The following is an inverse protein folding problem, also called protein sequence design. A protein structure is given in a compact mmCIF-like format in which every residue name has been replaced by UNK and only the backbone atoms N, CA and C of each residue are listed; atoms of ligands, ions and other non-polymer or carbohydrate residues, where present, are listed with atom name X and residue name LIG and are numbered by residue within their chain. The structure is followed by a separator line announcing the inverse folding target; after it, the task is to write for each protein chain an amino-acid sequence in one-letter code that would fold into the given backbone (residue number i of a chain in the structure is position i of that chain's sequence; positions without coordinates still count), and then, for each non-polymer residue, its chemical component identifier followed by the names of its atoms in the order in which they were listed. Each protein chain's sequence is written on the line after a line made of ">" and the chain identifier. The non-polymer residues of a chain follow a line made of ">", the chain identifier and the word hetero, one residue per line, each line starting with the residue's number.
data_IF_499910930501
#
_entry.id   IF_499910930501
#
_cell.length_a   1.000
_cell.length_b   1.000
_cell.length_c   1.000
_cell.angle_alpha   90.00
_cell.angle_beta   90.00
_cell.angle_gamma   90.00
#
_symmetry.space_group_name_H-M   'P 1'
#
loop_
_entity.id
_entity.type
_entity.pdbx_description
1 polymer ?
#
# COMPACT_ATOMS: atom_id res chain seq x y z
N UNK A 1 -49.15 -38.45 -35.00
CA UNK A 1 -49.39 -39.11 -33.82
C UNK A 1 -48.22 -38.69 -32.78
N UNK A 2 -48.43 -38.34 -31.98
CA UNK A 2 -48.46 -37.50 -30.67
C UNK A 2 -46.61 -37.30 -30.42
N UNK A 3 -46.27 -36.25 -30.61
CA UNK A 3 -44.77 -35.84 -29.60
C UNK A 3 -44.42 -34.52 -29.18
N UNK A 4 -45.42 -33.43 -29.44
CA UNK A 4 -44.53 -32.06 -29.56
C UNK A 4 -45.27 -31.04 -28.01
N UNK A 5 -45.85 -32.19 -27.21
CA UNK A 5 -46.73 -31.25 -26.36
C UNK A 5 -45.56 -31.46 -24.63
N UNK A 6 -44.71 -32.57 -25.05
CA UNK A 6 -43.77 -32.73 -23.15
C UNK A 6 -42.82 -31.39 -23.16
N UNK A 7 -42.20 -30.93 -24.26
CA UNK A 7 -41.04 -30.23 -24.32
C UNK A 7 -41.76 -28.64 -23.73
N UNK A 8 -42.97 -28.32 -23.80
CA UNK A 8 -43.05 -27.26 -23.22
C UNK A 8 -43.45 -26.94 -21.67
N UNK A 9 -43.81 -28.37 -21.07
CA UNK A 9 -43.82 -28.39 -19.69
C UNK A 9 -42.43 -28.39 -19.17
N UNK A 10 -41.66 -28.69 -19.36
CA UNK A 10 -40.45 -29.13 -18.86
C UNK A 10 -39.43 -27.46 -18.73
N UNK A 11 -39.73 -26.82 -19.70
CA UNK A 11 -39.22 -25.47 -19.61
C UNK A 11 -39.90 -24.09 -18.34
N UNK A 12 -41.49 -24.97 -18.20
CA UNK A 12 -42.47 -23.78 -17.41
C UNK A 12 -42.07 -23.72 -15.79
N UNK A 13 -41.60 -25.81 -15.79
CA UNK A 13 -41.29 -25.91 -14.15
C UNK A 13 -39.55 -25.38 -13.88
N UNK A 14 -38.89 -25.26 -14.94
CA UNK A 14 -37.67 -24.76 -14.04
C UNK A 14 -37.69 -23.16 -13.97
N UNK A 15 -38.90 -22.33 -14.75
CA UNK A 15 -38.81 -20.95 -14.71
C UNK A 15 -39.77 -20.72 -13.54
N UNK A 16 -40.59 -21.79 -13.27
CA UNK A 16 -40.99 -21.45 -11.56
C UNK A 16 -40.49 -21.84 -10.34
N UNK A 17 -39.31 -22.42 -10.54
CA UNK A 17 -38.24 -22.69 -9.48
C UNK A 17 -36.93 -21.74 -8.94
N UNK A 18 -37.46 -20.69 -10.01
CA UNK A 18 -36.17 -19.25 -9.73
C UNK A 18 -37.00 -17.91 -9.65
N UNK A 19 -38.46 -18.19 -9.27
CA UNK A 19 -38.92 -16.94 -9.03
C UNK A 19 -40.22 -16.80 -7.51
N UNK A 20 -39.28 -17.81 -6.91
CA UNK A 20 -40.21 -18.07 -5.33
C UNK A 20 -38.79 -17.91 -3.92
N UNK A 21 -38.71 -17.23 -3.98
CA UNK A 21 -37.51 -16.79 -2.13
C UNK A 21 -37.37 -15.30 -2.67
N UNK A 22 -38.67 -14.67 -2.06
CA UNK A 22 -38.68 -13.23 -2.21
C UNK A 22 -39.88 -12.80 -0.98
N UNK A 23 -40.08 -12.57 0.54
CA UNK A 23 -40.85 -11.71 1.49
C UNK A 23 -41.81 -13.12 2.22
N UNK A 24 -41.33 -13.40 3.16
CA UNK A 24 -42.28 -13.45 4.85
C UNK A 24 -41.41 -13.06 5.42
N UNK A 25 -41.74 -11.91 6.06
CA UNK A 25 -42.00 -11.47 7.53
C UNK A 25 -42.09 -11.97 8.58
N UNK A 26 -41.50 -12.54 9.57
CA UNK A 26 -42.26 -12.35 10.86
C UNK A 26 -41.27 -12.71 12.00
N UNK A 27 -41.67 -11.85 12.97
CA UNK A 27 -41.32 -11.54 14.23
C UNK A 27 -41.07 -12.52 14.66
N UNK A 28 -39.92 -13.15 15.77
CA UNK A 28 -40.56 -13.51 17.05
C UNK A 28 -38.81 -14.00 17.71
N UNK A 29 -39.09 -13.39 18.89
CA UNK A 29 -38.13 -13.76 20.27
C UNK A 29 -36.72 -14.26 20.23
N UNK A 30 -35.95 -13.09 20.64
CA UNK A 30 -34.96 -13.46 21.59
C UNK A 30 -34.67 -14.44 22.41
N UNK A 31 -33.91 -15.31 22.47
CA UNK A 31 -33.53 -15.82 23.49
C UNK A 31 -32.36 -17.03 23.02
N UNK A 32 -31.27 -17.07 23.96
CA UNK A 32 -30.02 -17.95 23.39
C UNK A 32 -29.77 -18.81 22.41
N UNK A 33 -28.86 -18.65 21.87
CA UNK A 33 -27.07 -19.41 21.61
C UNK A 33 -25.92 -18.11 21.32
N UNK A 34 -25.80 -17.95 23.15
CA UNK A 34 -24.71 -17.72 23.09
C UNK A 34 -23.46 -19.04 23.00
N UNK A 35 -22.52 -18.89 22.14
CA UNK A 35 -20.90 -19.60 22.23
C UNK A 35 -20.22 -20.32 21.19
N UNK A 36 -19.80 -19.30 20.77
CA UNK A 36 -18.60 -19.78 19.40
C UNK A 36 -18.47 -18.76 18.50
N UNK A 37 -18.16 -17.57 19.18
CA UNK A 37 -16.90 -16.70 18.40
C UNK A 37 -15.91 -16.71 19.02
N UNK A 38 -15.25 -16.94 18.42
CA UNK A 38 -13.93 -16.83 18.81
C UNK A 38 -13.41 -15.06 18.58
N UNK A 39 -13.05 -14.67 20.18
CA UNK A 39 -12.42 -13.47 19.84
C UNK A 39 -11.77 -13.12 19.01
N UNK A 40 -11.44 -12.57 18.13
CA UNK A 40 -10.71 -11.84 17.87
C UNK A 40 -11.08 -10.32 18.01
N UNK A 41 -9.86 -9.58 18.97
CA UNK A 41 -9.90 -8.76 19.47
C UNK A 41 -9.75 -7.70 18.99
N UNK A 42 -11.10 -6.92 19.01
CA UNK A 42 -11.48 -5.04 18.54
C UNK A 42 -10.44 -4.40 18.99
N UNK A 43 -9.11 -4.16 17.93
CA UNK A 43 -8.43 -3.23 17.44
C UNK A 43 -9.16 -1.75 17.39
N UNK A 44 -10.04 -1.96 18.25
CA UNK A 44 -10.75 -0.42 18.83
C UNK A 44 -10.41 0.85 18.85
N UNK A 45 -9.17 0.70 19.64
CA UNK A 45 -8.35 1.68 20.00
C UNK A 45 -7.43 2.61 19.74
N UNK A 46 -6.44 1.77 18.72
CA UNK A 46 -5.43 2.20 18.04
C UNK A 46 -5.50 3.15 16.31
N UNK A 47 -6.61 2.68 15.95
CA UNK A 47 -7.21 3.36 14.69
C UNK A 47 -7.86 4.54 14.42
N UNK A 48 -8.80 4.94 15.63
CA UNK A 48 -9.03 6.58 15.52
C UNK A 48 -7.87 7.18 16.06
N UNK A 49 -6.57 7.24 16.77
CA UNK A 49 -5.54 7.61 17.00
C UNK A 49 -4.57 8.26 15.99
N UNK A 50 -4.19 7.35 15.13
CA UNK A 50 -3.75 7.29 13.87
C UNK A 50 -4.47 8.07 12.77
N UNK A 51 -5.57 8.02 12.87
CA UNK A 51 -6.84 8.76 11.55
C UNK A 51 -6.84 10.38 12.33
N UNK A 52 -7.39 10.26 13.61
CA UNK A 52 -6.80 11.55 14.05
C UNK A 52 -5.46 12.46 13.46
N UNK A 53 -4.86 11.91 14.06
CA UNK A 53 -3.19 12.43 13.84
C UNK A 53 -3.15 12.75 12.54
N UNK A 54 -3.27 11.80 11.51
CA UNK A 54 -3.20 11.77 9.92
C UNK A 54 -4.16 13.61 9.57
N UNK A 55 -5.60 13.32 9.81
CA UNK A 55 -6.59 14.64 9.62
C UNK A 55 -5.43 15.93 10.26
N UNK A 56 -4.91 15.89 11.36
CA UNK A 56 -4.61 17.12 12.42
C UNK A 56 -3.11 17.67 11.38
N UNK A 57 -2.43 16.59 11.01
CA UNK A 57 -1.18 16.73 9.77
C UNK A 57 -1.53 16.95 8.55
N UNK A 58 -2.49 16.84 8.13
CA UNK A 58 -3.46 17.37 6.97
C UNK A 58 -3.72 19.06 6.96
N UNK A 59 -4.31 19.31 8.20
CA UNK A 59 -4.55 20.42 8.32
C UNK A 59 -3.79 21.56 8.52
N UNK A 60 -2.45 21.32 9.35
CA UNK A 60 -1.57 21.73 9.51
C UNK A 60 -0.59 22.14 8.63
N UNK A 61 -0.27 21.14 7.53
CA UNK A 61 -0.08 21.52 6.17
C UNK A 61 -0.72 22.31 5.73
N UNK A 62 -2.29 22.89 5.05
CA UNK A 62 -2.61 23.62 4.97
C UNK A 62 -2.97 24.81 5.01
N UNK A 63 -2.76 25.19 6.78
CA UNK A 63 -2.30 26.21 7.59
C UNK A 63 -0.90 26.72 7.63
N UNK A 64 0.29 25.79 7.21
CA UNK A 64 1.69 26.28 6.60
C UNK A 64 1.72 26.92 5.57
N UNK A 65 0.79 26.37 4.23
CA UNK A 65 0.80 27.00 3.05
C UNK A 65 -0.14 28.55 3.27
N UNK A 66 -0.86 28.27 3.72
CA UNK A 66 -1.84 29.61 4.06
C UNK A 66 -1.22 30.78 4.72
N UNK A 67 0.19 30.66 5.74
CA UNK A 67 0.81 31.00 6.37
C UNK A 67 -0.11 31.71 7.65
N UNK A 68 -1.18 30.86 7.99
CA UNK A 68 -2.21 31.55 9.70
C UNK A 68 -0.83 30.78 10.88
N UNK A 69 0.29 31.83 11.02
CA UNK A 69 0.63 31.36 12.16
C UNK A 69 -0.44 30.63 13.68
N UNK A 70 -1.01 31.12 13.65
CA UNK A 70 -1.60 30.95 15.39
C UNK A 70 -2.40 29.70 14.82
N UNK A 71 -3.11 29.59 13.60
CA UNK A 71 -3.72 27.99 13.37
C UNK A 71 -2.43 27.19 13.55
N UNK A 72 -1.12 27.12 12.69
CA UNK A 72 -0.23 26.44 12.69
C UNK A 72 0.46 25.58 14.07
N UNK A 73 0.33 26.93 15.20
CA UNK A 73 0.70 26.49 16.70
C UNK A 73 -0.53 25.90 17.58
N UNK A 74 -1.71 26.44 16.83
CA UNK A 74 -3.01 25.57 17.47
C UNK A 74 -2.68 23.73 17.12
N UNK A 75 -2.66 23.82 16.29
CA UNK A 75 -2.53 22.65 15.34
C UNK A 75 -1.27 21.82 15.95
N UNK A 76 -0.24 22.48 16.06
CA UNK A 76 0.54 21.83 16.75
C UNK A 76 0.97 21.67 17.89
N UNK A 77 -0.22 22.26 18.85
CA UNK A 77 -0.45 21.95 20.30
C UNK A 77 -1.13 20.39 20.25
N UNK A 78 -2.12 20.54 19.44
CA UNK A 78 -3.25 19.49 19.16
C UNK A 78 -2.41 17.90 18.18
N UNK A 79 -1.79 17.84 17.78
CA UNK A 79 -0.94 17.13 17.31
C UNK A 79 0.01 16.29 18.41
N UNK A 80 0.70 16.95 19.19
CA UNK A 80 1.05 16.94 20.93
C UNK A 80 0.05 15.79 21.70
N UNK A 81 -1.11 16.37 21.27
CA UNK A 81 -1.80 15.61 22.62
C UNK A 81 -2.59 14.41 22.22
N UNK A 82 -2.64 14.67 20.79
CA UNK A 82 -3.35 13.37 19.77
C UNK A 82 -2.10 12.47 20.10
N UNK A 83 -0.86 12.23 19.85
CA UNK A 83 0.18 11.66 20.14
C UNK A 83 0.47 11.10 21.76
N UNK A 84 0.24 12.32 22.91
CA UNK A 84 -0.01 11.38 24.22
C UNK A 84 -0.78 10.50 24.26
N UNK A 85 -2.13 10.84 24.12
CA UNK A 85 -3.52 10.20 24.38
C UNK A 85 -3.61 9.36 23.70
N UNK A 86 -3.10 8.78 22.27
CA UNK A 86 -3.53 7.63 21.67
C UNK A 86 -2.23 6.74 22.00
N UNK A 87 -2.62 5.21 21.43
CA UNK A 87 -2.22 3.94 21.45
C UNK A 87 -1.96 3.47 20.39
N UNK A 88 -0.67 3.89 19.54
CA UNK A 88 -0.16 3.07 18.19
C UNK A 88 0.40 1.85 18.07
N UNK A 89 -0.17 0.70 19.23
CA UNK A 89 0.40 -0.02 19.47
C UNK A 89 0.06 -1.46 18.39
N UNK A 90 0.67 -2.09 17.75
CA UNK A 90 0.29 -2.94 16.47
C UNK A 90 0.52 -2.45 15.23
N UNK A 91 0.72 -1.06 15.26
CA UNK A 91 0.76 -0.11 13.81
C UNK A 91 1.86 -0.16 13.21
N UNK A 92 3.22 0.34 13.94
CA UNK A 92 4.84 0.55 13.47
C UNK A 92 5.34 -0.11 14.50
N UNK A 93 6.68 -0.50 14.26
CA UNK A 93 7.59 -0.62 15.06
C UNK A 93 8.41 0.70 16.59
N UNK A 94 9.09 0.08 17.04
CA UNK A 94 9.87 1.39 17.88
C UNK A 94 10.44 1.95 17.51
N UNK A 95 11.18 1.45 15.98
CA UNK A 95 11.76 3.04 15.31
C UNK A 95 10.57 3.56 14.45
N UNK A 96 9.66 3.35 14.21
CA UNK A 96 8.55 4.34 13.42
C UNK A 96 8.15 5.38 14.72
N UNK A 97 7.68 4.66 15.92
CA UNK A 97 7.95 5.72 17.06
C UNK A 97 8.33 6.30 17.22
N UNK A 98 9.73 6.19 17.68
CA UNK A 98 10.36 7.24 17.89
C UNK A 98 11.36 8.10 16.41
N UNK A 99 10.68 7.40 14.80
CA UNK A 99 10.57 8.50 14.05
C UNK A 99 9.41 9.37 13.62
N UNK A 100 8.48 9.45 14.31
CA UNK A 100 7.31 9.81 14.45
C UNK A 100 7.32 11.23 15.52
N UNK A 101 8.10 10.63 16.91
CA UNK A 101 8.14 11.60 17.72
C UNK A 101 9.59 12.82 17.17
N UNK A 102 10.64 12.21 16.43
CA UNK A 102 11.32 13.61 15.97
C UNK A 102 10.83 14.05 15.04
N UNK A 103 9.94 13.64 14.00
CA UNK A 103 9.04 14.73 13.53
C UNK A 103 8.60 15.88 13.97
N UNK A 104 7.59 15.06 14.67
CA UNK A 104 6.82 16.33 15.81
C UNK A 104 7.78 17.48 16.76
N UNK A 105 8.54 16.80 17.15
CA UNK A 105 9.58 17.54 17.72
C UNK A 105 10.21 18.50 16.61
N UNK A 106 11.14 17.63 15.94
CA UNK A 106 11.29 19.30 14.75
C UNK A 106 10.72 20.21 14.45
N UNK A 107 8.80 19.56 13.73
CA UNK A 107 8.12 20.73 13.88
C UNK A 107 8.06 22.08 14.94
N UNK A 108 7.81 21.08 16.31
CA UNK A 108 7.58 22.30 17.20
C UNK A 108 9.10 23.10 17.13
N UNK A 109 9.93 22.50 17.20
CA UNK A 109 11.12 23.95 16.97
C UNK A 109 11.25 24.64 16.41
N UNK A 110 10.79 24.42 15.14
CA UNK A 110 10.34 25.09 13.54
C UNK A 110 9.09 26.25 13.79
N UNK A 111 7.96 26.01 14.75
CA UNK A 111 7.25 26.54 15.18
C UNK A 111 6.91 27.72 15.87
N UNK A 112 8.18 27.19 17.21
CA UNK A 112 8.34 28.12 18.25
C UNK A 112 9.78 28.97 17.48
N UNK A 113 10.55 28.74 16.98
CA UNK A 113 11.47 29.54 16.54
C UNK A 113 10.81 30.91 16.05
N UNK A 114 12.39 32.20 16.51
CA UNK A 114 12.29 33.26 16.54
C UNK A 114 12.16 34.01 15.23
N UNK A 115 12.40 32.84 13.91
CA UNK A 115 12.62 33.32 12.68
C UNK A 115 11.71 32.29 11.90
N UNK A 116 10.25 32.60 11.58
CA UNK A 116 9.63 31.73 11.03
C UNK A 116 10.17 31.16 10.08
N UNK A 117 10.55 30.28 9.01
CA UNK A 117 10.79 30.22 7.89
C UNK A 117 9.81 29.13 7.13
N UNK A 118 9.28 29.87 6.15
CA UNK A 118 7.88 29.55 5.34
C UNK A 118 8.30 28.23 5.19
N UNK A 119 9.57 28.04 4.25
CA UNK A 119 10.48 26.87 3.62
C UNK A 119 10.50 25.89 4.66
N UNK A 120 11.41 25.93 5.61
CA UNK A 120 11.27 24.56 6.72
C UNK A 120 10.20 24.01 7.72
N UNK A 121 8.94 25.42 7.26
CA UNK A 121 7.81 24.71 7.95
C UNK A 121 7.36 23.84 7.17
N UNK A 122 7.12 23.92 5.79
CA UNK A 122 6.26 23.30 4.96
C UNK A 122 7.37 21.51 4.55
N UNK A 123 8.22 21.79 5.04
CA UNK A 123 8.88 20.76 4.73
C UNK A 123 9.00 19.85 6.06
N UNK A 124 8.83 20.52 7.09
CA UNK A 124 8.52 19.64 8.49
C UNK A 124 6.87 19.16 8.36
N UNK A 125 6.25 20.08 8.18
CA UNK A 125 4.94 19.66 7.94
C UNK A 125 4.35 18.55 6.91
N UNK A 126 5.07 18.97 5.87
CA UNK A 126 4.90 17.84 4.74
C UNK A 126 5.59 16.20 5.45
N UNK A 127 7.12 16.48 6.06
CA UNK A 127 7.19 15.38 6.69
C UNK A 127 6.39 14.45 8.01
N UNK A 128 5.53 15.42 8.45
CA UNK A 128 4.47 15.26 9.35
C UNK A 128 3.36 13.87 8.77
N UNK A 129 3.08 14.81 7.48
CA UNK A 129 1.80 14.51 6.57
C UNK A 129 2.38 12.90 5.88
N UNK A 130 3.19 13.17 6.00
CA UNK A 130 3.77 11.56 5.17
C UNK A 130 3.85 10.88 6.27
N UNK A 131 4.42 11.04 7.34
CA UNK A 131 4.29 10.23 8.65
C UNK A 131 3.19 9.54 8.87
N UNK A 132 2.42 10.44 9.30
CA UNK A 132 1.23 10.28 9.70
C UNK A 132 0.10 9.24 8.75
N UNK A 133 0.27 9.43 7.88
CA UNK A 133 -0.29 8.74 6.38
C UNK A 133 0.04 7.35 6.45
N UNK A 134 1.56 6.77 6.41
CA UNK A 134 2.04 5.57 6.52
C UNK A 134 1.94 4.52 8.04
N UNK A 135 1.19 5.53 9.15
CA UNK A 135 0.88 4.61 9.89
C UNK A 135 -0.65 3.96 9.80
N UNK A 136 -1.55 5.05 8.81
CA UNK A 136 -3.10 4.37 8.56
C UNK A 136 -2.85 3.96 7.43
N UNK A 137 -1.91 3.99 6.39
CA UNK A 137 -2.09 3.43 5.38
C UNK A 137 -0.88 2.52 4.83
N UNK A 138 -0.52 1.62 5.92
CA UNK A 138 0.99 0.39 5.73
C UNK A 138 0.91 0.03 4.33
N UNK A 139 0.01 -0.63 3.42
CA UNK A 139 -0.39 -1.44 2.12
C UNK A 139 0.25 -0.29 1.10
N UNK A 140 -0.20 0.90 0.97
CA UNK A 140 0.04 2.04 0.15
C UNK A 140 0.16 3.29 0.38
N UNK A 141 0.80 3.48 1.21
CA UNK A 141 1.51 4.67 1.84
C UNK A 141 1.74 6.07 0.91
N UNK A 142 1.52 7.40 1.03
CA UNK A 142 1.70 8.12 0.16
C UNK A 142 3.44 8.50 -0.54
N UNK A 143 3.91 8.29 0.50
CA UNK A 143 5.37 8.55 -0.03
C UNK A 143 6.07 7.58 -0.70
N UNK A 144 5.70 6.24 -0.94
CA UNK A 144 5.31 5.10 -2.63
C UNK A 144 4.91 6.06 -3.82
N UNK A 145 4.36 7.29 -3.59
CA UNK A 145 4.83 8.38 -5.14
C UNK A 145 5.98 8.67 -5.32
N UNK A 146 7.10 8.67 -4.47
CA UNK A 146 8.20 9.14 -4.94
C UNK A 146 9.33 8.24 -5.21
N UNK A 147 9.02 6.78 -5.90
CA UNK A 147 9.80 6.17 -6.37
C UNK A 147 10.16 6.42 -7.66
N UNK A 148 9.33 7.35 -8.73
CA UNK A 148 9.51 7.29 -9.87
C UNK A 148 10.93 8.38 -9.23
N UNK A 149 10.65 9.47 -8.39
CA UNK A 149 11.96 10.04 -8.70
C UNK A 149 13.25 9.69 -7.95
N UNK A 150 12.99 8.96 -6.74
CA UNK A 150 14.63 8.38 -6.26
C UNK A 150 14.91 6.81 -7.53
N UNK A 151 14.31 6.57 -8.27
CA UNK A 151 14.45 6.32 -9.86
C UNK A 151 15.13 6.79 -10.47
N UNK A 152 14.58 8.71 -10.89
CA UNK A 152 15.19 8.92 -12.07
C UNK A 152 16.44 9.76 -11.29
N UNK A 153 16.89 9.96 -9.90
CA UNK A 153 17.51 10.16 -9.56
C UNK A 153 19.37 9.40 -9.13
N UNK A 154 18.67 7.58 -9.38
CA UNK A 154 19.40 6.68 -9.06
C UNK A 154 19.95 6.42 -11.41
N UNK A 155 19.11 6.58 -11.88
CA UNK A 155 19.30 7.01 -13.41
C UNK A 155 20.25 7.97 -13.75
N UNK A 156 20.34 9.13 -12.78
CA UNK A 156 21.05 10.11 -13.13
C UNK A 156 22.57 9.77 -12.59
N UNK A 157 22.66 9.06 -11.20
CA UNK A 157 23.51 8.53 -10.88
C UNK A 157 24.44 7.23 -12.16
N UNK A 158 23.68 6.69 -12.57
CA UNK A 158 24.04 5.63 -13.67
C UNK A 158 25.00 6.23 -14.93
N UNK A 159 23.64 7.17 -15.48
CA UNK A 159 24.83 8.33 -17.01
C UNK A 159 25.74 8.71 -16.37
N UNK A 160 26.03 9.95 -14.98
CA UNK A 160 27.01 10.37 -14.82
C UNK A 160 28.12 9.35 -14.53
N UNK A 161 28.57 8.34 -13.99
CA UNK A 161 29.23 6.65 -13.55
C UNK A 161 29.51 6.83 -14.88
N UNK A 162 28.69 6.40 -15.94
CA UNK A 162 28.72 5.98 -17.09
C UNK A 162 29.80 7.06 -18.16
N UNK A 163 29.50 8.29 -17.90
CA UNK A 163 29.97 9.29 -18.88
C UNK A 163 31.59 9.52 -18.02
N UNK A 164 31.87 8.98 -16.87
CA UNK A 164 33.03 9.36 -15.75
C UNK A 164 32.77 10.46 -15.34
N UNK A 165 31.43 11.13 -15.25
CA UNK A 165 31.25 12.55 -14.54
C UNK A 165 31.29 12.44 -13.24
N UNK A 166 32.53 12.91 -12.27
CA UNK A 166 31.94 12.79 -10.42
C UNK A 166 31.25 13.76 -10.18
N UNK A 167 31.01 15.23 -11.02
CA UNK A 167 30.99 16.24 -10.36
C UNK A 167 29.01 15.96 -10.60
N UNK A 168 28.50 15.48 -11.56
CA UNK A 168 26.81 15.08 -11.87
C UNK A 168 27.10 13.94 -11.12
N UNK A 169 27.58 13.08 -10.64
CA UNK A 169 27.41 11.83 -9.87
C UNK A 169 27.34 12.16 -8.41
N UNK A 170 27.82 13.00 -7.85
CA UNK A 170 27.77 13.87 -6.54
C UNK A 170 26.72 14.42 -6.81
N UNK A 171 26.10 15.21 -7.76
CA UNK A 171 25.13 16.14 -7.50
C UNK A 171 23.86 15.17 -7.52
N UNK A 172 23.95 13.84 -8.55
CA UNK A 172 22.80 12.99 -8.46
C UNK A 172 22.99 12.67 -6.75
N UNK A 173 23.69 12.01 -6.34
CA UNK A 173 23.65 11.57 -5.06
C UNK A 173 22.73 12.59 -4.09
N UNK A 174 23.04 14.17 -4.23
CA UNK A 174 23.35 14.78 -2.98
C UNK A 174 21.41 15.13 -2.94
N UNK A 175 20.78 14.93 -4.29
CA UNK A 175 19.36 15.50 -4.86
C UNK A 175 18.55 14.02 -4.29
N UNK A 176 19.15 13.08 -4.06
CA UNK A 176 18.75 11.57 -4.02
C UNK A 176 18.79 11.71 -2.00
N UNK A 177 19.69 11.79 -1.57
CA UNK A 177 19.70 11.57 -0.14
C UNK A 177 18.77 12.82 0.18
N UNK A 178 18.93 14.32 -0.30
CA UNK A 178 17.31 15.40 -0.36
C UNK A 178 16.16 14.86 -0.03
N UNK A 179 16.24 13.91 -1.01
CA UNK A 179 14.48 13.47 -1.24
C UNK A 179 14.38 12.27 0.14
N UNK A 180 15.33 11.79 0.05
CA UNK A 180 15.75 10.43 1.06
C UNK A 180 15.08 11.08 2.40
N UNK A 181 15.77 12.12 2.96
CA UNK A 181 15.44 12.98 4.18
C UNK A 181 14.15 13.12 4.55
N UNK A 182 13.54 13.52 3.43
CA UNK A 182 12.07 13.94 3.15
C UNK A 182 11.15 12.48 3.37
N UNK A 183 11.10 11.50 2.86
CA UNK A 183 10.45 10.35 2.95
C UNK A 183 10.63 9.57 4.25
N UNK A 184 11.95 9.42 4.57
CA UNK A 184 12.63 8.68 5.42
C UNK A 184 11.82 8.37 6.68
N UNK A 185 11.39 9.20 7.42
CA UNK A 185 10.24 8.85 8.62
C UNK A 185 9.12 8.05 8.02
N UNK A 186 8.54 8.53 7.06
CA UNK A 186 7.25 7.59 6.60
C UNK A 186 8.00 6.14 6.25
N UNK A 187 8.96 6.21 5.44
CA UNK A 187 9.62 4.86 5.32
C UNK A 187 9.80 3.78 6.35
N UNK A 188 10.57 4.70 7.74
CA UNK A 188 11.31 3.87 9.03
C UNK A 188 9.73 3.28 9.49
N UNK A 189 8.18 4.11 9.53
CA UNK A 189 7.34 3.68 10.04
C UNK A 189 6.17 2.55 9.54
N UNK A 190 6.30 2.57 7.91
CA UNK A 190 5.64 1.54 7.10
C UNK A 190 6.37 0.08 6.76
N UNK A 191 7.68 0.41 6.82
CA UNK A 191 8.21 -0.86 6.23
C UNK A 191 9.12 -1.49 7.67
N UNK A 192 9.78 -2.20 6.86
CA UNK A 192 10.82 -3.96 7.88
C UNK A 192 11.96 -2.74 7.79
N UNK A 193 12.72 -2.62 9.90
CA UNK A 193 13.75 -1.87 9.71
C UNK A 193 14.95 -2.22 9.35
N UNK A 194 15.10 -4.09 8.73
CA UNK A 194 16.15 -4.59 8.16
C UNK A 194 16.05 -3.81 6.62
N UNK A 195 15.60 -3.34 5.82
CA UNK A 195 15.15 -2.85 4.39
C UNK A 195 15.62 -1.42 4.92
N UNK A 196 15.38 -0.72 5.68
CA UNK A 196 15.56 0.85 5.96
C UNK A 196 17.11 0.89 5.82
N UNK A 197 17.12 0.14 7.22
CA UNK A 197 19.02 -0.34 7.55
C UNK A 197 19.69 -0.34 6.46
N UNK A 198 19.41 -1.52 5.34
CA UNK A 198 20.13 -1.61 4.31
C UNK A 198 19.95 -0.47 3.24
N UNK A 199 18.70 0.45 3.29
CA UNK A 199 19.19 1.29 2.15
C UNK A 199 20.12 2.52 2.62
N UNK A 200 20.24 2.94 4.28
CA UNK A 200 20.62 3.76 4.77
C UNK A 200 21.96 3.36 4.92
N UNK A 201 22.86 2.27 4.86
CA UNK A 201 24.09 1.37 4.41
C UNK A 201 24.55 1.92 3.34
N UNK A 202 23.86 1.52 2.18
CA UNK A 202 24.14 1.73 0.88
C UNK A 202 24.13 3.05 0.38
N UNK A 203 23.19 4.35 0.96
CA UNK A 203 23.48 5.45 1.03
C UNK A 203 24.47 6.43 1.44
N UNK A 204 24.93 5.67 2.67
CA UNK A 204 26.01 6.29 3.35
C UNK A 204 27.66 5.70 2.66
N UNK A 205 27.84 4.61 2.30
CA UNK A 205 28.75 4.54 1.51
C UNK A 205 29.02 5.00 0.22
N UNK A 206 27.70 5.17 -0.51
CA UNK A 206 27.75 5.62 -1.77
C UNK A 206 28.11 7.80 -1.42
N UNK A 207 27.99 8.12 -0.12
CA UNK A 207 28.18 9.10 -0.08
C UNK A 207 29.87 9.34 0.19
N UNK A 208 30.42 8.02 0.93
CA UNK A 208 31.92 8.32 0.92
C UNK A 208 32.84 7.97 -0.04
N UNK A 209 32.37 7.54 -1.50
CA UNK A 209 32.69 7.18 -2.35
C UNK A 209 33.35 8.43 -3.53
N UNK A 210 33.07 9.65 -3.53
CA UNK A 210 32.97 10.96 -3.75
C UNK A 210 34.18 11.88 -3.30
N UNK A 211 34.39 10.98 -1.43
CA UNK A 211 35.24 11.65 -0.82
C UNK A 211 36.76 11.08 -0.28
N UNK A 212 36.43 9.89 -0.83
CA UNK A 212 38.07 9.34 -1.12
C UNK A 212 38.98 9.88 -2.08
N UNK A 213 40.55 9.81 -1.31
CA UNK A 213 41.58 10.07 -2.09
C UNK A 213 41.83 9.74 -3.08
N UNK A 214 40.98 8.86 -3.88
CA UNK A 214 41.07 8.23 -5.47
C UNK A 214 40.21 8.46 -6.39
N UNK A 215 40.43 9.15 -7.32
CA UNK A 215 39.22 8.62 -8.10
C UNK A 215 38.85 7.23 -8.26
N UNK A 216 37.28 7.03 -7.85
CA UNK A 216 36.63 5.88 -8.21
C UNK A 216 36.19 5.04 -9.55
N UNK A 217 37.18 4.12 -9.88
CA UNK A 217 36.89 3.50 -11.16
C UNK A 217 35.29 3.47 -11.98
N UNK A 218 35.05 3.71 -13.31
CA UNK A 218 33.81 3.88 -13.66
C UNK A 218 33.11 2.21 -13.01
N UNK A 219 33.57 0.77 -13.40
CA UNK A 219 32.74 -0.07 -13.14
C UNK A 219 32.30 -0.11 -11.79
N UNK A 220 33.45 0.58 -10.60
CA UNK A 220 32.84 0.63 -9.45
C UNK A 220 31.83 1.64 -8.77
N UNK A 221 32.02 2.63 -10.00
CA UNK A 221 30.10 3.42 -9.54
C UNK A 221 28.92 3.07 -10.32
N UNK A 222 29.51 2.28 -11.03
CA UNK A 222 28.02 1.59 -11.82
C UNK A 222 27.89 0.12 -11.14
N UNK A 223 28.73 -0.77 -10.14
CA UNK A 223 28.40 -1.64 -9.80
C UNK A 223 27.55 -0.71 -7.86
N UNK A 224 28.14 0.73 -7.66
CA UNK A 224 27.58 1.18 -6.66
C UNK A 224 25.80 1.67 -7.11
N UNK A 225 25.63 1.89 -7.95
CA UNK A 225 24.21 2.15 -8.58
C UNK A 225 23.51 1.62 -8.84
N UNK A 226 23.95 -0.17 -9.35
CA UNK A 226 23.91 -0.92 -9.34
C UNK A 226 23.10 -1.90 -8.11
N UNK A 227 23.73 -2.15 -6.99
CA UNK A 227 23.09 -2.32 -5.87
C UNK A 227 22.68 -1.14 -5.50
N UNK A 228 22.30 -0.15 -5.32
CA UNK A 228 21.17 1.13 -5.30
C UNK A 228 20.32 0.88 -5.66
N UNK A 229 19.69 0.57 -7.09
CA UNK A 229 18.13 0.12 -7.45
C UNK A 229 17.82 -1.06 -6.84
N UNK A 230 18.52 -2.06 -6.65
CA UNK A 230 17.94 -2.70 -5.96
C UNK A 230 17.32 -2.96 -4.87
N UNK A 231 18.54 -2.13 -4.02
CA UNK A 231 17.69 -1.89 -2.77
C UNK A 231 16.63 -0.62 -2.23
N UNK A 232 16.91 -0.05 -3.53
CA UNK A 232 15.35 1.36 -3.69
C UNK A 232 14.35 -0.27 -4.03
N UNK A 233 14.51 -0.70 -5.02
CA UNK A 233 12.98 -1.75 -5.34
C UNK A 233 12.73 -2.57 -4.20
N UNK A 234 13.61 -2.95 -3.02
CA UNK A 234 13.01 -3.78 -2.31
C UNK A 234 12.27 -2.86 -0.90
N UNK A 235 13.15 -1.49 -0.72
CA UNK A 235 12.38 -0.74 0.18
C UNK A 235 10.83 -0.05 -0.57
N UNK A 236 10.78 -0.06 -1.71
CA UNK A 236 9.40 0.27 -2.56
C UNK A 236 8.48 -0.87 -2.66
N UNK A 237 8.90 -2.06 -2.21
CA UNK A 237 8.00 -3.10 -2.48
C UNK A 237 7.97 -3.40 -4.52
N UNK A 238 8.33 -3.29 -5.03
CA UNK A 238 8.48 -3.19 -6.32
C UNK A 238 9.41 -4.59 -6.63
N UNK A 239 9.72 -5.91 -6.13
CA UNK A 239 10.53 -6.78 -6.56
C UNK A 239 10.26 -7.24 -7.31
N UNK A 240 11.52 -7.92 -8.26
CA UNK A 240 11.03 -8.50 -9.84
C UNK A 240 10.82 -9.63 -9.92
N UNK A 241 10.75 -10.53 -8.58
CA UNK A 241 10.91 -12.06 -8.49
C UNK A 241 9.87 -12.27 -7.06
N UNK A 242 8.23 -12.06 -7.01
CA UNK A 242 7.98 -12.74 -6.29
C UNK A 242 8.26 -14.10 -7.14
N UNK A 243 8.78 -15.03 -6.69
CA UNK A 243 9.02 -16.54 -7.67
C UNK A 243 7.52 -17.04 -7.47
N UNK A 244 7.00 -17.07 -8.53
CA UNK A 244 5.21 -17.41 -9.00
C UNK A 244 5.23 -18.15 -8.28
N UNK A 245 5.13 -18.76 -7.22
CA UNK A 245 4.60 -20.17 -6.30
C UNK A 245 4.52 -19.90 -4.84
N UNK A 246 4.52 -18.34 -4.80
CA UNK A 246 3.24 -17.71 -3.68
C UNK A 246 2.22 -16.74 -3.83
N UNK A 247 0.67 -17.95 -4.33
CA UNK A 247 -0.57 -16.75 -4.82
C UNK A 247 -0.21 -16.44 -3.11
N UNK A 248 -0.29 -15.54 -2.77
CA UNK A 248 -1.81 -14.78 -1.57
C UNK A 248 -2.74 -14.74 -3.16
N UNK A 249 -3.41 -15.67 -3.92
CA UNK A 249 -4.79 -14.98 -3.77
C UNK A 249 -5.34 -14.58 -2.44
N UNK A 250 -5.12 -13.22 -2.63
CA UNK A 250 -6.32 -12.66 -1.93
C UNK A 250 -7.34 -13.40 -2.21
N UNK A 251 -8.66 -13.64 -1.42
CA UNK A 251 -9.84 -13.97 -2.00
C UNK A 251 -10.43 -12.84 -2.49
N UNK A 252 -10.16 -12.46 -3.81
CA UNK A 252 -10.90 -11.80 -4.79
C UNK A 252 -12.29 -12.66 -4.74
N UNK A 253 -13.03 -11.77 -3.66
CA UNK A 253 -14.58 -12.12 -3.56
C UNK A 253 -15.33 -12.15 -4.71
N UNK A 254 -15.20 -13.34 -5.94
CA UNK A 254 -15.50 -13.11 -7.03
C UNK A 254 -17.17 -13.53 -6.76
N UNK A 255 -17.79 -12.17 -6.01
CA UNK A 255 -19.00 -12.61 -5.16
C UNK A 255 -20.01 -13.21 -6.38
N UNK A 256 -21.26 -12.72 -6.45
CA UNK A 256 -22.31 -13.27 -7.68
C UNK A 256 -21.94 -13.46 -8.78
N UNK A 257 -21.07 -12.68 -9.58
CA UNK A 257 -20.53 -12.77 -10.51
C UNK A 257 -19.53 -13.69 -11.33
N UNK A 258 -18.85 -14.00 -10.01
CA UNK A 258 -17.68 -15.21 -10.13
C UNK A 258 -18.44 -16.94 -10.31
N UNK A 259 -19.95 -16.60 -9.26
CA UNK A 259 -20.97 -18.15 -9.93
C UNK A 259 -21.43 -18.22 -11.00
N UNK A 260 -21.89 -16.82 -11.42
CA UNK A 260 -22.20 -16.61 -12.67
C UNK A 260 -21.64 -17.54 -14.00
N UNK A 261 -20.44 -17.04 -14.04
CA UNK A 261 -19.72 -17.14 -14.86
C UNK A 261 -18.78 -18.71 -14.91
N UNK A 262 -18.98 -19.37 -13.45
CA UNK A 262 -18.48 -20.43 -13.43
C UNK A 262 -19.73 -21.67 -14.01
N UNK A 263 -20.84 -20.49 -13.13
CA UNK A 263 -22.06 -21.82 -13.75
C UNK A 263 -22.21 -21.90 -15.58
N UNK A 264 -22.18 -20.61 -16.17
CA UNK A 264 -21.83 -20.35 -17.70
C UNK A 264 -20.88 -21.56 -18.45
N UNK A 265 -19.67 -21.71 -17.35
CA UNK A 265 -18.75 -22.43 -18.44
C UNK A 265 -19.46 -23.96 -18.00
N UNK A 266 -19.79 -24.25 -17.26
CA UNK A 266 -20.67 -25.18 -16.78
C UNK A 266 -21.90 -26.31 -17.41
N UNK A 267 -21.81 -24.75 -17.44
CA UNK A 267 -23.75 -25.00 -18.61
C UNK A 267 -23.32 -25.76 -20.42
N UNK A 268 -22.23 -24.71 -20.89
CA UNK A 268 -21.74 -25.05 -22.19
C UNK A 268 -20.93 -26.66 -22.30
N UNK A 269 -20.30 -26.88 -20.77
CA UNK A 269 -19.47 -28.30 -21.07
C UNK A 269 -20.36 -29.79 -20.85
N UNK A 270 -22.12 -29.08 -20.28
CA UNK A 270 -23.02 -30.21 -19.58
C UNK A 270 -23.31 -30.37 -21.41
N UNK A 271 -23.46 -28.74 -21.84
CA UNK A 271 -24.37 -29.05 -23.06
C UNK A 271 -23.51 -29.54 -24.41
N UNK A 272 -22.13 -29.72 -24.59
CA UNK A 272 -21.09 -30.58 -25.22
C UNK A 272 -21.00 -31.65 -25.21
N UNK A 273 -21.20 -32.13 -23.76
CA UNK A 273 -20.83 -33.45 -22.91
C UNK A 273 -22.74 -34.23 -23.66
N UNK A 274 -23.65 -33.89 -23.20
CA UNK A 274 -24.60 -34.32 -24.04
C UNK A 274 -25.15 -34.68 -25.51
N UNK A 275 -24.57 -33.72 -26.58
CA UNK A 275 -24.16 -33.23 -27.41
C UNK A 275 -23.55 -34.66 -28.66
N UNK A 276 -22.85 -34.98 -27.52
CA UNK A 276 -21.79 -35.84 -28.07
C UNK A 276 -22.70 -37.53 -27.76
N UNK A 277 -22.73 -37.92 -26.53
CA UNK A 277 -23.61 -38.60 -25.89
C UNK A 277 -24.81 -38.94 -26.92
N UNK A 278 -25.40 -37.96 -27.07
CA UNK A 278 -26.66 -38.29 -28.32
C UNK A 278 -26.23 -38.23 -29.68
N UNK A 279 -24.52 -38.11 -30.18
CA UNK A 279 -24.75 -38.42 -31.34
C UNK A 279 -24.31 -39.78 -31.41
N UNK A 280 -23.81 -40.46 -30.20
CA UNK A 280 -22.94 -41.64 -30.08
C UNK A 280 -24.14 -42.61 -30.09
N UNK A 281 -26.09 -42.53 -29.98
CA UNK A 281 -26.44 -42.88 -29.80
C UNK A 281 -27.68 -43.33 -30.61
N UNK A 282 -27.25 -42.64 -31.79
CA UNK A 282 -27.61 -42.59 -33.03
C UNK A 282 -27.23 -43.34 -34.14
N UNK A 283 -25.82 -43.91 -33.85
CA UNK A 283 -24.84 -44.99 -34.75
C UNK A 283 -25.51 -46.76 -34.26
N UNK A 284 -26.22 -47.06 -32.75
CA UNK A 284 -26.76 -48.17 -32.55
C UNK A 284 -28.07 -48.40 -33.27
N UNK A 285 -28.47 -47.85 -34.16
CA UNK A 285 -30.23 -48.17 -34.76
C UNK A 285 -29.80 -48.30 -36.28
N UNK A 286 -28.85 -48.91 -36.85
CA UNK A 286 -29.05 -50.37 -37.66
C UNK A 286 -28.60 -51.61 -37.14
N UNK A 287 -29.66 -52.40 -36.88
CA UNK A 287 -30.94 -53.09 -37.48
C UNK A 287 -31.25 -53.90 -36.84
#
# INVERSE_FOLDING_TARGET
>A
MPGRRTYWWMGLLLLWLLAGTGHAAASVSQDAEAAASGSEPAVIGGSSGAQRLEQAAEALYDYVLAGDLAKIRQESDKISQIVVSSSFEGMTSVEGIHALSAVIMDLKAEVASVQFSKERSEAAAAKLRLAANSLNHPGQPMWQQYYKLVREDLGKMEQSAAAGDQEGWKAALERLQSRYDNIRPAVIISSKPEVVSAFDTWLSYAAGVPAAAHKPDRTRLLEIVSYGQEAARVMFGKEKDEPALSLPLSPQSYGIWGLLAAGFIISALVYTGFRKYRGENSEWKTV
#
